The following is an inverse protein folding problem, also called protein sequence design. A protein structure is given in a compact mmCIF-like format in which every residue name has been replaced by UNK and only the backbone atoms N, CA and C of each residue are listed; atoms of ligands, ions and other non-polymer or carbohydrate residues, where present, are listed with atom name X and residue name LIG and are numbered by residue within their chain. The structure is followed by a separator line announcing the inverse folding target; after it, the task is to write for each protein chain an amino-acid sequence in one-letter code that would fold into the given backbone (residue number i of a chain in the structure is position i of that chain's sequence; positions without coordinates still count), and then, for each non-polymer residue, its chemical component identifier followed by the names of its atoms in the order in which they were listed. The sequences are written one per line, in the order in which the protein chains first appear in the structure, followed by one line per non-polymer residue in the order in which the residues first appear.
data_IF_780101148580
#
_entry.id   IF_780101148580
#
_cell.length_a   1.000
_cell.length_b   1.000
_cell.length_c   1.000
_cell.angle_alpha   90.00
_cell.angle_beta   90.00
_cell.angle_gamma   90.00
#
_symmetry.space_group_name_H-M   'P 1'
#
loop_
_entity.id
_entity.type
_entity.pdbx_description
1 polymer ?
#
# COMPACT_ATOMS: atom_id res chain seq x y z
N UNK A 1 4.32 -1.99 -46.63
CA UNK A 1 3.99 -2.88 -45.20
C UNK A 1 3.70 -1.80 -44.54
N UNK A 2 2.65 -1.54 -43.51
CA UNK A 2 2.62 -0.54 -42.76
C UNK A 2 3.01 -0.81 -41.29
N UNK A 3 3.21 0.26 -40.47
CA UNK A 3 4.03 -0.09 -39.16
C UNK A 3 3.83 -1.45 -38.42
N UNK A 4 4.41 -2.35 -37.76
CA UNK A 4 4.49 -3.25 -36.91
C UNK A 4 4.00 -2.12 -35.72
N UNK A 5 2.92 -3.00 -34.98
CA UNK A 5 2.14 -2.29 -33.36
C UNK A 5 2.50 -2.81 -32.23
N UNK A 6 3.57 -2.17 -31.27
CA UNK A 6 3.35 -2.62 -29.87
C UNK A 6 2.54 -2.02 -29.25
N UNK A 7 1.62 -2.84 -28.28
CA UNK A 7 0.92 -2.44 -27.30
C UNK A 7 0.99 -2.91 -26.31
N UNK A 8 1.25 -1.78 -25.15
CA UNK A 8 1.59 -1.99 -23.77
C UNK A 8 0.14 -1.58 -22.65
N UNK A 9 -0.32 -2.25 -22.20
CA UNK A 9 -1.03 -2.25 -21.43
C UNK A 9 -0.05 -2.40 -19.86
N UNK A 10 -0.69 -1.21 -19.51
CA UNK A 10 -0.09 -0.92 -18.09
C UNK A 10 -0.86 -0.15 -16.62
N UNK A 11 -0.54 -0.65 -15.37
CA UNK A 11 -0.72 -0.21 -14.33
C UNK A 11 -0.14 0.06 -13.51
N UNK A 12 0.04 0.52 -12.42
CA UNK A 12 0.77 1.47 -11.05
C UNK A 12 0.26 1.49 -10.01
N UNK A 13 0.93 1.79 -8.83
CA UNK A 13 0.21 1.93 -7.42
C UNK A 13 -1.39 1.11 -6.96
N UNK A 14 -1.05 -0.13 -7.94
CA UNK A 14 -2.31 -0.51 -7.74
C UNK A 14 -2.94 -1.10 -5.55
N UNK A 15 -1.84 -0.58 -5.24
CA UNK A 15 -2.28 -0.77 -3.32
C UNK A 15 -2.82 -1.62 -2.89
N UNK A 16 -3.67 -2.75 -3.35
CA UNK A 16 -4.09 -3.59 -2.86
C UNK A 16 -5.94 -3.51 -3.15
N UNK A 17 -5.89 -2.51 -4.43
CA UNK A 17 -7.20 -1.85 -4.99
C UNK A 17 -7.63 -3.23 -5.89
N UNK A 18 -8.68 -4.22 -5.67
CA UNK A 18 -8.79 -5.37 -6.59
C UNK A 18 -10.48 -5.24 -7.06
N UNK A 19 -10.72 -4.12 -7.12
CA UNK A 19 -11.92 -4.27 -7.63
C UNK A 19 -12.68 -4.41 -8.47
N UNK A 20 -11.78 -3.29 -9.39
CA UNK A 20 -11.85 -2.85 -11.01
C UNK A 20 -11.09 -3.82 -11.92
N UNK A 21 -10.34 -5.12 -11.13
CA UNK A 21 -9.21 -6.00 -12.09
C UNK A 21 -10.00 -6.69 -13.01
N UNK A 22 -11.61 -7.25 -12.46
CA UNK A 22 -12.27 -7.76 -13.35
C UNK A 22 -12.57 -7.38 -15.21
N UNK A 23 -12.90 -5.68 -14.82
CA UNK A 23 -12.89 -5.09 -15.74
C UNK A 23 -11.51 -4.75 -16.72
N UNK A 24 -10.37 -4.66 -16.19
CA UNK A 24 -9.30 -4.63 -16.52
C UNK A 24 -9.02 -5.90 -17.62
N UNK A 25 -8.75 -6.85 -16.84
CA UNK A 25 -9.10 -7.90 -17.44
C UNK A 25 -9.75 -8.60 -18.80
N UNK A 26 -10.93 -7.77 -18.67
CA UNK A 26 -11.63 -7.87 -19.91
C UNK A 26 -10.93 -7.29 -20.51
N UNK A 27 -10.27 -6.05 -20.88
CA UNK A 27 -10.41 -5.27 -21.52
C UNK A 27 -9.06 -5.58 -22.39
N UNK A 28 -8.11 -6.58 -21.76
CA UNK A 28 -6.57 -6.94 -21.80
C UNK A 28 -7.19 -8.41 -22.93
N UNK A 29 -8.30 -9.21 -22.46
CA UNK A 29 -8.07 -10.05 -22.80
C UNK A 29 -8.87 -9.81 -24.30
N UNK A 30 -9.69 -8.80 -24.55
CA UNK A 30 -10.59 -8.84 -25.76
C UNK A 30 -9.38 -7.95 -26.83
N UNK A 31 -8.49 -7.38 -26.67
CA UNK A 31 -7.32 -7.07 -27.06
C UNK A 31 -6.35 -8.37 -27.85
N UNK A 32 -6.11 -9.33 -26.66
CA UNK A 32 -5.47 -10.06 -26.65
C UNK A 32 -6.04 -11.38 -28.05
N UNK A 33 -7.02 -11.00 -27.96
CA UNK A 33 -8.17 -12.06 -28.92
C UNK A 33 -8.14 -11.38 -30.65
N UNK A 34 -7.83 -9.96 -30.52
CA UNK A 34 -7.61 -9.36 -31.80
C UNK A 34 -6.58 -9.57 -32.22
N UNK A 35 -5.35 -9.73 -31.59
CA UNK A 35 -3.97 -9.43 -31.45
C UNK A 35 -3.31 -10.14 -30.72
N UNK A 36 -3.15 -11.73 -30.47
CA UNK A 36 -2.87 -12.43 -29.94
C UNK A 36 -1.25 -12.50 -29.17
N UNK A 37 -0.46 -11.96 -30.13
CA UNK A 37 0.84 -11.60 -30.55
C UNK A 37 1.17 -10.48 -30.26
N UNK A 38 0.29 -9.01 -30.31
CA UNK A 38 0.64 -7.92 -29.91
C UNK A 38 0.30 -6.82 -28.64
N UNK A 39 0.21 -7.41 -27.70
CA UNK A 39 -0.21 -7.45 -26.37
C UNK A 39 1.09 -7.51 -25.20
N UNK A 40 1.36 -6.22 -24.62
CA UNK A 40 2.26 -6.34 -23.67
C UNK A 40 1.36 -6.14 -22.24
N UNK A 41 1.12 -6.43 -20.80
CA UNK A 41 0.21 -6.07 -19.92
C UNK A 41 1.38 -6.26 -18.65
N UNK A 42 1.53 -4.98 -18.11
CA UNK A 42 2.61 -5.03 -17.47
C UNK A 42 2.33 -4.26 -16.00
N UNK A 43 2.69 -4.33 -14.62
CA UNK A 43 2.32 -3.24 -13.75
C UNK A 43 3.91 -2.78 -13.33
N UNK A 44 3.72 -1.58 -12.83
CA UNK A 44 4.97 -0.49 -11.99
C UNK A 44 4.85 -0.58 -11.22
N UNK A 45 4.40 -1.51 -10.63
CA UNK A 45 4.85 -1.66 -8.83
C UNK A 45 3.77 -1.12 -7.72
N UNK A 46 4.25 -1.16 -6.44
CA UNK A 46 3.26 -0.54 -5.51
C UNK A 46 1.90 -1.80 -5.40
N UNK A 47 2.13 -2.89 -5.50
CA UNK A 47 1.15 -4.02 -5.45
C UNK A 47 0.31 -3.97 -4.53
N UNK A 48 1.51 -3.78 -2.97
CA UNK A 48 0.69 -4.03 -1.62
C UNK A 48 0.49 -2.92 -0.96
N UNK A 49 -0.24 -2.40 0.10
CA UNK A 49 -0.10 -1.65 1.04
C UNK A 49 -1.44 -0.07 0.43
N UNK A 50 -2.30 -0.96 1.21
CA UNK A 50 -3.83 0.55 0.97
C UNK A 50 -5.09 -0.48 0.98
N UNK A 51 -5.76 -0.81 -0.02
CA UNK A 51 -6.93 -1.46 0.60
C UNK A 51 -7.24 -2.59 1.23
N UNK A 52 -8.35 -2.17 2.31
CA UNK A 52 -8.60 -3.24 3.24
C UNK A 52 -8.71 -4.63 3.00
N UNK A 53 -9.42 -4.81 1.87
CA UNK A 53 -9.38 -6.34 0.98
C UNK A 53 -8.58 -6.90 0.85
N UNK A 54 -6.94 -6.36 0.82
CA UNK A 54 -6.21 -6.92 0.46
C UNK A 54 -5.26 -7.03 2.22
N UNK A 55 -5.43 -5.96 2.80
CA UNK A 55 -4.65 -5.85 4.21
C UNK A 55 -4.86 -6.77 4.68
N UNK A 56 -6.07 -7.34 5.33
CA UNK A 56 -7.03 -7.94 6.05
C UNK A 56 -6.83 -9.56 5.58
N UNK A 57 -6.35 -9.49 4.52
CA UNK A 57 -6.41 -11.04 3.80
C UNK A 57 -4.54 -11.22 3.26
N UNK A 58 -4.10 -10.59 3.86
CA UNK A 58 -1.99 -10.71 3.58
C UNK A 58 -1.90 -10.49 2.22
N UNK A 59 -2.18 -9.21 1.58
CA UNK A 59 -1.85 -8.93 0.48
C UNK A 59 -1.97 -10.09 -0.88
N UNK A 60 -2.66 -11.30 -0.53
CA UNK A 60 -3.18 -12.48 -1.65
C UNK A 60 -4.15 -11.98 -2.61
N UNK A 61 -5.25 -11.51 -2.05
CA UNK A 61 -6.11 -11.16 -2.92
C UNK A 61 -5.15 -9.96 -4.38
N UNK A 62 -4.17 -9.09 -4.07
CA UNK A 62 -3.33 -8.98 -5.11
C UNK A 62 -2.73 -8.97 -5.80
N UNK A 63 -2.39 -10.25 -5.43
CA UNK A 63 -1.14 -11.11 -6.15
C UNK A 63 -1.64 -11.74 -6.85
N UNK A 64 -2.93 -12.82 -6.62
CA UNK A 64 -3.45 -13.82 -7.44
C UNK A 64 -4.51 -12.86 -8.48
N UNK A 65 -4.87 -11.71 -8.36
CA UNK A 65 -5.38 -10.66 -9.44
C UNK A 65 -4.69 -10.72 -10.18
N UNK A 66 -2.95 -10.22 -10.02
CA UNK A 66 -1.71 -10.72 -10.99
C UNK A 66 -1.67 -11.57 -11.80
N UNK A 67 -1.62 -12.77 -11.56
CA UNK A 67 -1.68 -14.09 -11.84
C UNK A 67 -2.93 -14.42 -12.93
N UNK A 68 -4.16 -14.25 -12.08
CA UNK A 68 -5.20 -14.25 -12.95
C UNK A 68 -5.70 -13.40 -14.19
N UNK A 69 -5.10 -12.58 -13.82
CA UNK A 69 -5.18 -11.39 -15.25
C UNK A 69 -4.03 -11.71 -16.41
N UNK A 70 -3.14 -12.21 -15.57
CA UNK A 70 -2.16 -12.72 -16.55
C UNK A 70 -1.61 -11.16 -17.11
N UNK A 71 -0.60 -10.71 -16.04
CA UNK A 71 0.02 -9.86 -16.30
C UNK A 71 1.58 -10.55 -16.61
N UNK A 72 2.08 -9.32 -17.75
CA UNK A 72 3.06 -10.46 -18.41
C UNK A 72 4.57 -9.73 -17.95
N UNK A 73 4.90 -9.11 -17.22
CA UNK A 73 5.80 -8.77 -15.88
C UNK A 73 4.86 -7.77 -15.11
N UNK A 74 5.89 -7.44 -13.56
CA UNK A 74 5.73 -6.92 -12.53
C UNK A 74 6.80 -6.14 -12.30
N UNK A 75 7.08 -5.28 -12.35
CA UNK A 75 7.96 -4.30 -11.25
C UNK A 75 7.68 -4.03 -10.14
N UNK A 76 8.59 -3.92 -9.29
CA UNK A 76 8.47 -4.11 -7.43
C UNK A 76 8.71 -2.40 -7.49
N UNK A 77 7.58 -1.77 -6.36
CA UNK A 77 6.91 -0.46 -5.77
C UNK A 77 7.95 -0.67 -4.67
N UNK A 78 8.31 0.22 -3.66
CA UNK A 78 8.61 0.99 -1.97
C UNK A 78 7.50 -0.04 -1.20
N UNK A 79 6.38 0.20 -1.29
CA UNK A 79 5.60 -0.52 -0.68
C UNK A 79 5.55 -1.88 -0.83
N UNK A 80 6.13 -2.48 -1.58
CA UNK A 80 6.26 -4.44 -1.56
C UNK A 80 6.99 -4.31 -0.71
N UNK A 81 8.07 -3.65 -0.10
CA UNK A 81 8.44 -3.77 1.20
C UNK A 81 8.21 -3.90 2.23
N UNK A 82 7.14 -3.13 2.49
CA UNK A 82 6.57 -2.76 3.98
C UNK A 82 6.21 -3.63 5.26
N UNK A 83 6.14 -5.47 4.02
CA UNK A 83 6.52 -6.28 4.95
C UNK A 83 7.25 -7.35 5.64
N UNK A 84 8.47 -6.26 5.31
CA UNK A 84 9.74 -6.92 5.03
C UNK A 84 10.49 -7.99 4.09
N UNK A 85 11.63 -7.79 3.83
CA UNK A 85 12.28 -8.72 2.59
C UNK A 85 11.87 -10.08 2.73
N UNK A 86 11.52 -10.78 3.67
CA UNK A 86 10.81 -12.07 3.64
C UNK A 86 9.40 -12.29 2.80
N UNK A 87 9.18 -11.61 3.47
CA UNK A 87 7.63 -11.58 2.59
C UNK A 87 7.78 -11.02 1.16
N UNK A 88 8.23 -9.93 0.54
CA UNK A 88 8.78 -10.08 -1.16
C UNK A 88 9.38 -11.20 -0.98
N UNK A 89 9.98 -11.60 -0.84
CA UNK A 89 11.07 -12.82 -1.47
C UNK A 89 9.57 -14.06 -1.83
N UNK A 90 9.02 -14.47 -0.41
CA UNK A 90 7.83 -15.83 -0.67
C UNK A 90 6.61 -15.09 -1.81
N UNK A 91 6.74 -13.73 -2.04
CA UNK A 91 5.57 -13.35 -3.27
C UNK A 91 6.44 -13.89 -4.20
N UNK A 92 7.65 -13.02 -4.87
CA UNK A 92 8.81 -13.41 -5.77
C UNK A 92 8.51 -15.10 -6.39
N UNK A 93 8.86 -15.76 -5.07
CA UNK A 93 8.64 -17.19 -5.48
C UNK A 93 7.54 -18.45 -5.89
N UNK A 94 6.28 -16.83 -5.64
CA UNK A 94 5.24 -17.82 -5.76
C UNK A 94 4.98 -17.27 -7.12
N UNK A 95 5.40 -16.19 -8.22
CA UNK A 95 4.60 -15.40 -8.88
C UNK A 95 4.59 -16.01 -9.97
N UNK A 96 3.46 -16.01 -10.46
CA UNK A 96 3.10 -16.80 -11.87
C UNK A 96 3.81 -15.91 -13.32
N UNK A 97 4.62 -14.85 -12.51
CA UNK A 97 4.94 -13.96 -13.88
C UNK A 97 6.22 -13.37 -13.26
N UNK A 98 7.30 -13.08 -14.12
CA UNK A 98 8.70 -12.29 -13.91
C UNK A 98 8.22 -10.89 -13.38
N UNK A 99 9.47 -11.10 -12.04
CA UNK A 99 9.43 -10.03 -11.28
C UNK A 99 10.70 -9.30 -11.63
N UNK A 100 10.49 -8.03 -11.91
CA UNK A 100 11.71 -7.07 -12.67
C UNK A 100 12.14 -6.23 -10.97
N UNK A 101 13.45 -5.98 -10.32
CA UNK A 101 13.98 -5.36 -9.72
C UNK A 101 15.35 -4.79 -10.14
N UNK A 102 15.66 -4.14 -11.22
CA UNK A 102 17.23 -4.15 -11.43
C UNK A 102 17.91 -3.46 -10.73
N UNK A 103 17.50 -2.50 -9.70
CA UNK A 103 18.59 -1.74 -8.85
C UNK A 103 18.23 -2.42 -7.15
N UNK A 104 17.93 -3.77 -7.00
CA UNK A 104 17.29 -3.66 -5.87
C UNK A 104 19.02 -4.90 -5.43
N UNK A 105 19.81 -5.10 -4.63
CA UNK A 105 20.80 -6.00 -4.49
C UNK A 105 20.60 -6.17 -3.13
N UNK A 106 21.28 -7.52 -2.86
CA UNK A 106 21.42 -8.45 -1.44
C UNK A 106 22.65 -7.99 -0.90
N UNK A 107 22.83 -7.47 0.01
CA UNK A 107 23.93 -6.81 0.63
C UNK A 107 24.85 -8.25 1.01
N UNK A 108 24.35 -9.47 1.29
CA UNK A 108 25.32 -10.96 1.80
C UNK A 108 25.95 -11.09 0.69
N UNK A 109 25.30 -11.13 -0.35
CA UNK A 109 25.25 -11.53 -2.18
C UNK A 109 26.77 -10.83 -3.00
N UNK A 110 26.28 -9.57 -2.94
CA UNK A 110 26.26 -8.39 -3.85
C UNK A 110 25.45 -8.98 -5.39
N UNK A 111 24.35 -9.36 -5.20
CA UNK A 111 23.94 -10.54 -6.67
C UNK A 111 22.70 -9.58 -6.55
N UNK A 112 21.43 -9.39 -7.26
CA UNK A 112 20.28 -8.52 -7.40
C UNK A 112 19.51 -9.59 -6.14
N UNK A 113 18.26 -8.90 -5.56
CA UNK A 113 17.19 -10.12 -5.29
C UNK A 113 16.86 -11.01 -5.80
N UNK A 114 17.09 -11.99 -4.89
CA UNK A 114 16.80 -13.62 -5.16
C UNK A 114 15.18 -13.95 -6.14
N UNK A 115 15.52 -14.25 -7.03
CA UNK A 115 14.34 -14.19 -8.21
C UNK A 115 13.57 -13.33 -9.14
N UNK A 116 14.58 -12.16 -8.99
CA UNK A 116 13.85 -11.33 -10.05
C UNK A 116 14.91 -11.19 -10.58
N UNK A 117 14.25 -10.36 -11.92
CA UNK A 117 15.23 -9.65 -12.88
C UNK A 117 15.75 -8.44 -13.58
N UNK A 118 16.67 -7.73 -13.64
CA UNK A 118 16.56 -6.68 -14.05
C UNK A 118 16.24 -5.98 -15.47
N UNK A 119 16.05 -6.90 -16.49
CA UNK A 119 15.78 -6.92 -17.83
C UNK A 119 15.22 -7.99 -18.27
N UNK A 120 14.30 -7.72 -19.16
CA UNK A 120 14.16 -8.77 -19.51
C UNK A 120 13.45 -8.86 -21.64
N UNK A 121 13.46 -9.44 -22.76
CA UNK A 121 12.70 -9.39 -23.94
C UNK A 121 11.29 -10.56 -23.81
N UNK A 122 10.45 -9.44 -24.12
CA UNK A 122 9.02 -9.87 -25.20
C UNK A 122 9.27 -9.70 -26.23
N UNK A 123 8.95 -10.38 -27.23
CA UNK A 123 8.33 -10.52 -28.75
C UNK A 123 6.69 -9.78 -28.62
N UNK A 124 6.82 -9.13 -29.41
CA UNK A 124 5.66 -8.45 -29.76
C UNK A 124 5.51 -8.41 -31.32
N UNK A 125 4.51 -8.85 -32.13
CA UNK A 125 4.38 -8.50 -33.60
C UNK A 125 5.77 -8.76 -33.48
N UNK A 126 6.34 -9.97 -33.63
CA UNK A 126 7.85 -10.13 -34.39
C UNK A 126 8.90 -8.80 -34.12
N UNK A 127 8.57 -8.02 -32.81
CA UNK A 127 9.49 -6.85 -32.31
C UNK A 127 9.95 -6.91 -30.98
N UNK A 128 11.09 -7.16 -30.64
CA UNK A 128 11.98 -7.13 -29.25
C UNK A 128 11.81 -6.46 -28.39
N UNK A 129 10.77 -6.19 -27.40
CA UNK A 129 10.82 -5.41 -26.73
C UNK A 129 11.55 -5.86 -25.43
N UNK A 130 12.43 -5.00 -25.26
CA UNK A 130 13.33 -4.91 -24.00
C UNK A 130 12.83 -3.79 -22.75
N UNK A 131 12.75 -4.85 -21.53
CA UNK A 131 12.17 -4.06 -20.60
C UNK A 131 13.09 -4.16 -19.02
N UNK A 132 13.04 -2.67 -18.61
CA UNK A 132 14.19 -2.87 -17.25
C UNK A 132 13.02 -2.41 -15.99
N UNK A 133 13.50 -2.73 -15.11
CA UNK A 133 12.54 -2.25 -14.11
C UNK A 133 13.14 -1.72 -12.96
N UNK A 134 12.64 -0.30 -12.52
CA UNK A 134 13.74 0.01 -11.26
C UNK A 134 12.93 0.55 -10.00
N UNK A 135 13.13 0.77 -9.08
CA UNK A 135 12.66 1.31 -8.02
C UNK A 135 13.24 2.47 -7.13
N UNK A 136 12.77 3.04 -6.60
CA UNK A 136 13.05 4.64 -5.84
C UNK A 136 14.27 3.85 -4.53
N UNK A 137 15.15 4.98 -4.82
CA UNK A 137 16.31 4.46 -3.64
C UNK A 137 16.05 5.01 -2.35
N UNK A 138 14.54 6.01 -1.94
CA UNK A 138 14.12 6.61 -1.19
C UNK A 138 13.24 5.36 -0.50
N UNK A 139 13.01 4.03 -0.86
CA UNK A 139 12.88 2.78 -0.25
C UNK A 139 13.47 2.41 0.69
N UNK A 140 14.73 2.64 0.95
CA UNK A 140 15.87 2.43 2.05
C UNK A 140 14.95 3.42 3.54
N UNK A 141 14.39 4.39 3.29
CA UNK A 141 13.91 5.08 4.17
C UNK A 141 12.20 5.55 4.51
N UNK A 142 11.49 5.05 3.49
CA UNK A 142 10.20 5.67 3.36
C UNK A 142 9.51 4.12 3.75
N UNK A 143 10.36 3.10 3.83
CA UNK A 143 9.68 1.70 4.55
C UNK A 143 10.66 1.78 5.26
N UNK A 144 10.06 1.09 6.44
CA UNK A 144 10.52 0.91 7.66
C UNK A 144 12.18 0.03 8.02
N UNK A 145 13.32 0.89 8.54
CA UNK A 145 14.28 0.68 7.74
C UNK A 145 14.59 -1.61 8.19
N UNK A 146 14.03 -1.87 9.21
CA UNK A 146 14.31 -2.85 9.55
C UNK A 146 13.46 -3.60 8.46
N UNK A 147 12.63 -3.57 7.90
CA UNK A 147 11.78 -4.55 6.44
C UNK A 147 12.35 -4.70 5.43
N UNK A 148 13.62 -3.64 5.34
CA UNK A 148 14.93 -3.56 3.99
C UNK A 148 16.15 -3.72 4.70
N UNK A 149 16.53 -4.66 5.23
CA UNK A 149 17.84 -4.89 6.50
C UNK A 149 18.33 -6.21 5.16
N UNK A 150 19.33 -5.76 4.74
CA UNK A 150 20.44 -6.60 3.89
C UNK A 150 20.08 -6.62 2.41
N UNK A 151 19.44 -5.19 2.09
CA UNK A 151 18.83 -5.15 1.05
C UNK A 151 19.86 -3.20 0.93
N UNK A 152 20.24 -3.09 -0.90
CA UNK A 152 20.92 -1.83 -1.20
C UNK A 152 20.42 -1.59 -2.41
N UNK A 153 19.68 -0.50 -2.36
CA UNK A 153 19.25 -0.07 -3.32
C UNK A 153 20.32 0.99 -4.54
N UNK A 154 20.65 0.35 -5.66
CA UNK A 154 21.69 1.16 -6.53
C UNK A 154 20.38 2.38 -7.27
N UNK A 155 21.76 3.16 -7.99
CA UNK A 155 21.34 4.58 -8.44
C UNK A 155 20.75 4.22 -9.61
N UNK A 156 19.36 4.27 -10.10
CA UNK A 156 18.75 3.94 -10.80
C UNK A 156 18.78 4.30 -12.02
N UNK A 157 19.68 5.19 -12.80
CA UNK A 157 20.05 6.01 -14.07
C UNK A 157 21.21 5.36 -14.10
N UNK A 158 21.98 5.08 -13.32
CA UNK A 158 23.23 3.84 -13.67
C UNK A 158 23.34 2.61 -13.90
N UNK A 159 21.72 2.18 -12.81
CA UNK A 159 21.56 0.66 -13.36
C UNK A 159 20.93 0.65 -14.67
N UNK A 160 19.77 1.58 -15.43
CA UNK A 160 19.18 1.79 -16.29
C UNK A 160 20.14 1.39 -17.50
N UNK A 161 20.89 2.62 -17.40
CA UNK A 161 22.17 2.57 -18.49
C UNK A 161 23.36 1.10 -18.48
N UNK A 162 23.00 0.30 -17.79
CA UNK A 162 23.93 -0.22 -17.96
C UNK A 162 23.18 -1.60 -19.09
N UNK A 163 21.65 -1.85 -18.12
CA UNK A 163 20.50 -2.80 -18.34
C UNK A 163 20.61 -2.35 -19.95
N UNK A 164 20.05 -1.27 -20.02
CA UNK A 164 20.05 -0.73 -21.40
C UNK A 164 20.86 -1.43 -22.66
N UNK A 165 22.37 -1.12 -22.26
CA UNK A 165 23.51 -1.43 -22.55
C UNK A 165 23.16 -3.66 -23.30
N UNK A 166 22.93 -4.10 -22.39
CA UNK A 166 22.59 -5.31 -22.27
C UNK A 166 21.41 -5.54 -23.22
N UNK A 167 20.43 -5.67 -22.77
CA UNK A 167 19.39 -5.18 -23.70
C UNK A 167 19.34 -4.96 -25.24
N UNK A 168 20.01 -3.98 -25.41
CA UNK A 168 21.10 -3.49 -27.55
C UNK A 168 21.96 -4.85 -27.64
N UNK A 169 22.86 -5.24 -26.77
CA UNK A 169 23.71 -6.24 -27.49
C UNK A 169 22.88 -7.80 -27.15
N UNK A 170 21.33 -7.74 -27.01
CA UNK A 170 21.10 -9.49 -26.75
C UNK A 170 19.90 -9.11 -28.05
N UNK A 171 20.09 -7.68 -28.81
CA UNK A 171 19.13 -7.32 -30.06
C UNK A 171 17.59 -6.68 -29.59
N UNK A 172 17.68 -6.44 -28.35
CA UNK A 172 16.18 -5.81 -28.10
C UNK A 172 16.27 -4.41 -29.04
N UNK A 173 14.99 -4.02 -29.54
CA UNK A 173 14.39 -2.78 -30.71
C UNK A 173 13.65 -2.02 -30.51
N UNK A 174 12.92 -2.20 -29.45
CA UNK A 174 12.28 -1.20 -28.56
C UNK A 174 12.60 -1.70 -26.92
N UNK A 175 12.86 -0.51 -26.58
CA UNK A 175 13.05 -0.45 -24.76
C UNK A 175 12.85 0.39 -23.66
N UNK A 176 12.09 -0.34 -22.93
CA UNK A 176 10.89 0.67 -21.96
C UNK A 176 11.54 0.69 -20.49
N UNK A 177 11.26 1.36 -19.44
CA UNK A 177 11.48 1.28 -18.54
C UNK A 177 9.90 0.97 -17.45
N UNK A 178 10.08 0.07 -17.17
CA UNK A 178 8.79 0.09 -15.99
C UNK A 178 9.49 1.02 -14.79
N UNK A 179 8.86 2.04 -14.08
CA UNK A 179 9.54 2.92 -13.27
C UNK A 179 8.98 3.35 -12.19
N UNK A 180 8.96 2.75 -10.76
CA UNK A 180 8.58 3.14 -9.39
C UNK A 180 9.37 4.44 -8.69
N UNK A 181 10.63 5.18 -9.71
CA UNK A 181 10.61 6.33 -9.33
C UNK A 181 9.94 7.54 -8.55
N UNK A 182 8.60 8.00 -9.34
CA UNK A 182 8.36 8.71 -9.26
C UNK A 182 8.16 9.73 -10.28
N UNK A 183 7.93 10.85 -11.08
CA UNK A 183 7.40 11.77 -11.76
C UNK A 183 8.75 12.56 -12.14
N UNK A 184 9.57 12.83 -10.84
CA UNK A 184 10.37 13.92 -10.96
C UNK A 184 11.55 13.22 -11.51
N UNK A 185 11.95 12.27 -10.86
CA UNK A 185 12.79 11.37 -11.39
C UNK A 185 13.30 10.73 -12.43
N UNK A 186 11.89 10.08 -12.84
CA UNK A 186 11.75 9.59 -14.29
C UNK A 186 11.66 10.50 -15.76
N UNK A 187 11.57 11.72 -15.20
CA UNK A 187 11.88 13.13 -16.15
C UNK A 187 13.91 13.29 -16.15
N UNK A 188 14.49 12.93 -14.67
CA UNK A 188 15.57 12.80 -15.06
C UNK A 188 16.48 11.92 -15.58
N UNK A 189 15.99 10.21 -15.17
CA UNK A 189 16.32 9.39 -16.06
C UNK A 189 16.00 9.66 -17.72
N UNK A 190 15.04 10.43 -17.93
CA UNK A 190 14.44 10.18 -19.53
C UNK A 190 15.62 11.47 -19.96
N UNK A 191 16.14 12.46 -19.29
CA UNK A 191 17.30 13.57 -19.82
C UNK A 191 18.59 12.82 -20.02
N UNK A 192 18.79 11.31 -19.49
CA UNK A 192 20.09 10.92 -19.22
C UNK A 192 20.23 9.65 -20.09
N UNK A 193 19.40 8.98 -20.00
CA UNK A 193 19.21 7.78 -20.61
C UNK A 193 18.53 7.42 -21.86
N UNK A 194 18.82 7.13 -23.17
CA UNK A 194 17.95 7.44 -23.92
C UNK A 194 17.34 5.99 -24.22
N UNK A 195 15.84 5.48 -24.18
CA UNK A 195 14.69 4.58 -24.15
C UNK A 195 13.75 5.25 -24.64
N UNK A 196 12.88 4.17 -25.16
CA UNK A 196 11.60 4.51 -26.35
C UNK A 196 10.53 5.16 -25.03
N UNK A 197 10.45 4.65 -24.11
CA UNK A 197 9.22 5.05 -22.81
C UNK A 197 9.58 4.87 -21.51
N UNK A 198 9.16 5.29 -20.74
CA UNK A 198 9.10 5.20 -19.32
C UNK A 198 7.62 5.02 -18.81
N UNK A 199 6.77 3.75 -18.14
CA UNK A 199 6.05 3.29 -17.79
C UNK A 199 6.26 3.53 -16.42
N UNK A 200 5.83 4.97 -15.58
CA UNK A 200 5.88 5.57 -14.45
C UNK A 200 4.92 5.52 -13.37
N UNK A 201 5.33 5.00 -11.92
CA UNK A 201 4.72 5.07 -10.55
C UNK A 201 4.98 5.85 -9.34
N UNK A 202 4.28 5.72 -8.27
CA UNK A 202 4.96 6.12 -7.54
C UNK A 202 4.45 7.62 -6.58
N UNK A 203 4.27 8.41 -7.89
CA UNK A 203 3.52 9.99 -7.34
C UNK A 203 2.02 9.92 -7.97
N UNK A 204 1.48 8.51 -7.84
CA UNK A 204 0.15 8.58 -8.39
C UNK A 204 -0.09 9.18 -9.25
N UNK A 205 0.18 10.25 -10.22
CA UNK A 205 -0.06 10.61 -11.42
C UNK A 205 -0.63 10.48 -12.52
N UNK A 206 -1.58 10.85 -13.22
CA UNK A 206 -2.60 10.29 -14.01
C UNK A 206 -2.04 11.45 -15.09
N UNK A 207 -0.79 11.00 -16.27
CA UNK A 207 -1.00 11.83 -17.49
C UNK A 207 -1.70 11.32 -18.33
N UNK A 208 -2.67 12.66 -18.59
CA UNK A 208 -4.09 12.23 -19.82
C UNK A 208 -2.85 12.17 -21.34
N UNK A 209 -2.09 12.88 -21.44
CA UNK A 209 -0.67 12.72 -22.64
C UNK A 209 0.57 12.71 -22.16
N UNK A 210 1.32 11.80 -22.62
CA UNK A 210 2.61 11.27 -22.57
C UNK A 210 3.33 12.66 -22.28
N UNK A 211 4.27 12.43 -21.22
CA UNK A 211 5.28 13.82 -21.35
C UNK A 211 6.68 13.44 -22.18
N UNK A 212 6.93 14.03 -22.69
CA UNK A 212 8.18 14.07 -23.91
C UNK A 212 9.55 14.78 -23.21
N UNK A 213 10.61 14.07 -22.61
CA UNK A 213 11.99 14.39 -22.39
C UNK A 213 12.87 14.04 -23.43
N UNK A 214 13.15 14.66 -24.36
CA UNK A 214 14.28 14.31 -25.44
C UNK A 214 13.96 13.13 -25.84
N UNK A 215 12.99 12.81 -26.70
CA UNK A 215 12.32 12.00 -27.22
C UNK A 215 11.71 10.73 -26.89
N UNK A 216 11.88 10.55 -25.11
CA UNK A 216 11.54 9.81 -24.17
C UNK A 216 10.18 9.78 -23.85
N UNK A 217 9.17 9.13 -24.50
CA UNK A 217 7.53 9.35 -23.81
C UNK A 217 7.51 8.67 -22.27
N UNK A 218 6.74 9.40 -21.17
CA UNK A 218 6.80 9.13 -20.16
C UNK A 218 5.29 9.14 -19.59
N UNK A 219 4.57 7.74 -19.10
CA UNK A 219 3.25 7.58 -18.80
C UNK A 219 3.11 6.95 -17.76
N UNK A 220 1.88 7.84 -17.01
CA UNK A 220 1.87 7.33 -15.36
C UNK A 220 0.03 6.58 -15.71
N UNK A 221 -0.12 6.06 -15.33
CA UNK A 221 -2.15 5.77 -15.52
C UNK A 221 -2.39 6.00 -14.36
N UNK A 222 -2.25 6.90 -13.36
CA UNK A 222 -2.42 7.07 -12.00
C UNK A 222 -2.30 6.16 -10.73
N UNK A 223 -3.44 5.90 -9.63
CA UNK A 223 -3.56 4.98 -8.81
C UNK A 223 -4.55 3.99 -8.64
N UNK A 224 -4.33 2.90 -7.94
CA UNK A 224 -5.74 2.73 -7.35
C UNK A 224 -6.61 1.84 -8.24
N UNK A 225 -5.74 1.13 -9.28
CA UNK A 225 -6.86 0.57 -10.89
C UNK A 225 -7.68 1.29 -11.08
N UNK A 226 -7.69 2.69 -11.09
CA UNK A 226 -8.78 3.83 -11.53
C UNK A 226 -8.70 3.70 -13.09
N UNK A 227 -7.53 4.14 -13.63
CA UNK A 227 -7.23 4.03 -15.19
C UNK A 227 -6.33 2.21 -15.38
N UNK A 228 -6.47 1.63 -16.60
CA UNK A 228 -5.69 1.50 -17.45
C UNK A 228 -4.73 2.65 -18.82
N UNK A 229 -3.68 2.04 -18.78
CA UNK A 229 -2.54 2.67 -19.39
C UNK A 229 -2.65 1.86 -20.25
N UNK A 230 -2.88 2.63 -21.44
CA UNK A 230 -2.64 1.53 -22.99
C UNK A 230 -1.49 2.88 -23.43
N UNK A 231 -0.28 2.37 -24.31
CA UNK A 231 0.79 2.88 -24.80
C UNK A 231 1.07 1.81 -25.92
N UNK A 232 0.53 2.09 -27.48
CA UNK A 232 1.06 1.70 -28.65
C UNK A 232 1.76 2.59 -29.52
N UNK A 233 2.81 1.60 -29.72
CA UNK A 233 3.92 1.87 -30.50
C UNK A 233 3.88 1.84 -31.96
N UNK A 234 3.80 2.70 -33.10
CA UNK A 234 4.42 2.06 -34.06
C UNK A 234 6.16 1.79 -34.52
N UNK A 235 6.29 0.83 -34.95
CA UNK A 235 7.45 1.05 -35.10
C UNK A 235 7.83 0.58 -37.02
N UNK A 236 9.05 1.04 -37.42
CA UNK A 236 8.73 1.02 -39.05
C UNK A 236 9.92 -0.48 -39.49
N UNK A 237 8.97 -1.03 -40.14
CA UNK A 237 9.48 -2.69 -40.49
C UNK A 237 10.93 -2.80 -40.79
N UNK A 238 11.46 -1.98 -41.66
CA UNK A 238 12.56 -1.53 -41.69
C UNK A 238 13.71 -1.08 -41.08
N UNK A 239 13.41 -0.06 -40.75
CA UNK A 239 14.90 0.34 -39.34
C UNK A 239 14.55 -0.23 -37.80
N UNK A 240 13.71 -0.99 -37.84
CA UNK A 240 13.16 -1.42 -36.36
C UNK A 240 12.89 -0.36 -35.18
N UNK A 241 12.50 1.19 -35.63
CA UNK A 241 12.08 2.40 -34.77
C UNK A 241 11.04 2.62 -34.49
N UNK A 242 11.13 3.21 -33.39
CA UNK A 242 9.66 3.73 -33.21
C UNK A 242 9.49 5.29 -33.70
N UNK A 243 8.60 5.03 -34.93
CA UNK A 243 7.75 6.44 -35.92
C UNK A 243 6.41 6.98 -35.25
N UNK A 244 5.81 6.61 -34.28
CA UNK A 244 4.60 7.10 -33.70
C UNK A 244 4.20 6.12 -32.80
N UNK A 245 3.25 6.45 -31.85
CA UNK A 245 2.73 6.46 -31.02
C UNK A 245 1.02 7.08 -30.40
N UNK A 246 0.02 5.89 -29.85
CA UNK A 246 -0.79 6.28 -29.46
C UNK A 246 -0.96 5.96 -28.01
N UNK A 247 -1.50 7.15 -27.14
CA UNK A 247 -1.78 6.83 -26.11
C UNK A 247 -3.00 7.20 -25.15
N UNK A 248 -3.48 6.18 -24.24
CA UNK A 248 -4.85 6.69 -23.50
C UNK A 248 -4.79 6.11 -22.12
N UNK A 249 -5.36 6.83 -21.65
CA UNK A 249 -5.62 6.71 -20.02
C UNK A 249 -7.28 5.85 -19.98
N UNK A 250 -7.63 4.52 -19.95
CA UNK A 250 -8.94 3.76 -19.30
C UNK A 250 -9.40 3.91 -18.34
N UNK A 251 -10.71 4.85 -18.60
CA UNK A 251 -10.90 4.82 -16.67
C UNK A 251 -12.10 3.77 -16.83
N UNK A 252 -11.50 3.14 -15.58
CA UNK A 252 -12.49 1.87 -15.29
C UNK A 252 -13.06 1.93 -13.75
N UNK A 253 -13.87 1.38 -14.15
CA UNK A 253 -15.30 1.14 -12.65
C UNK A 253 -15.23 0.06 -12.59
N UNK A 254 -15.52 -0.29 -11.24
CA UNK A 254 -15.94 -1.70 -10.83
C UNK A 254 -17.12 -2.09 -11.43
N UNK A 255 -17.23 -3.40 -12.54
CA UNK A 255 -18.47 -3.75 -12.93
C UNK A 255 -17.95 -5.47 -12.86
N UNK A 256 -18.88 -6.10 -12.37
CA UNK A 256 -19.17 -7.41 -12.11
C UNK A 256 -18.92 -7.47 -13.80
N UNK A 257 -18.66 -8.95 -13.96
CA UNK A 257 -18.36 -9.98 -15.01
C UNK A 257 -18.47 -11.37 -14.91
N UNK A 258 -18.58 -12.38 -15.94
CA UNK A 258 -18.57 -13.64 -15.36
C UNK A 258 -17.06 -14.17 -16.13
N UNK A 259 -15.79 -13.08 -15.69
CA UNK A 259 -14.38 -13.45 -15.76
C UNK A 259 -14.00 -13.78 -14.57
N UNK A 260 -12.85 -15.06 -14.59
CA UNK A 260 -12.26 -15.96 -13.35
C UNK A 260 -11.70 -14.58 -12.74
N UNK A 261 -11.26 -13.64 -12.97
CA UNK A 261 -10.81 -12.25 -11.86
C UNK A 261 -12.04 -12.10 -11.42
N UNK A 262 -12.75 -11.52 -11.89
CA UNK A 262 -14.12 -10.82 -10.85
C UNK A 262 -14.85 -11.90 -10.22
N UNK A 263 -15.08 -13.37 -10.40
CA UNK A 263 -15.03 -14.37 -9.35
C UNK A 263 -14.22 -14.78 -8.11
N UNK A 264 -12.89 -14.14 -8.77
CA UNK A 264 -11.52 -14.29 -7.61
C UNK A 264 -11.92 -12.88 -6.56
N UNK A 265 -12.34 -11.65 -7.17
CA UNK A 265 -12.36 -10.54 -6.73
C UNK A 265 -13.32 -10.52 -5.93
N UNK A 266 -14.73 -11.24 -6.17
CA UNK A 266 -15.87 -11.61 -5.39
C UNK A 266 -15.68 -12.20 -4.39
N UNK A 267 -14.78 -13.35 -4.29
CA UNK A 267 -14.74 -14.86 -3.12
C UNK A 267 -13.98 -13.91 -1.87
N UNK A 268 -12.70 -12.91 -2.20
CA UNK A 268 -12.28 -12.51 -1.27
C UNK A 268 -13.03 -11.55 -0.87
N UNK A 269 -14.37 -10.68 -1.45
CA UNK A 269 -15.02 -9.81 -0.69
C UNK A 269 -15.80 -10.39 0.08
N UNK A 270 -16.74 -11.64 -0.57
CA UNK A 270 -17.31 -11.81 0.35
C UNK A 270 -16.98 -12.88 1.78
N UNK A 271 -15.40 -12.99 1.47
CA UNK A 271 -14.68 -13.81 3.17
C UNK A 271 -14.39 -12.08 3.86
N UNK A 272 -14.06 -11.07 3.31
CA UNK A 272 -14.40 -9.71 4.78
C UNK A 272 -15.58 -9.50 4.64
N UNK A 273 -16.61 -9.37 3.40
CA UNK A 273 -18.09 -8.77 4.27
C UNK A 273 -18.51 -10.40 5.57
N UNK A 274 -18.27 -11.30 5.25
CA UNK A 274 -18.72 -11.95 6.37
C UNK A 274 -17.99 -11.88 7.73
N UNK A 275 -16.44 -11.75 7.64
CA UNK A 275 -15.66 -11.68 8.72
C UNK A 275 -16.24 -10.14 9.16
N UNK A 276 -16.57 -9.49 8.86
CA UNK A 276 -16.22 -8.15 8.83
C UNK A 276 -18.36 -7.68 9.59
N UNK A 277 -18.72 -8.69 9.23
CA UNK A 277 -20.19 -8.59 9.83
C UNK A 277 -20.43 -9.64 10.76
N UNK A 278 -19.31 -9.84 11.44
CA UNK A 278 -19.12 -10.60 13.27
C UNK A 278 -19.65 -9.95 14.13
N UNK A 279 -20.74 -10.19 15.07
CA UNK A 279 -20.84 -9.70 16.11
C UNK A 279 -19.71 -10.20 16.87
N UNK A 280 -18.81 -9.27 17.57
CA UNK A 280 -17.82 -9.53 18.48
C UNK A 280 -17.74 -8.56 19.88
N UNK A 281 -18.77 -7.36 19.99
CA UNK A 281 -19.14 -6.64 21.59
C UNK A 281 -20.27 -6.58 21.17
N UNK A 282 -20.44 -5.06 22.43
CA UNK A 282 -21.89 -4.62 22.71
C UNK A 282 -21.66 -3.47 23.39
N UNK A 283 -21.99 -2.06 22.27
CA UNK A 283 -22.12 -0.52 22.72
C UNK A 283 -23.28 -0.67 24.11
N UNK A 284 -23.41 0.30 25.28
CA UNK A 284 -24.70 0.29 25.74
C UNK A 284 -24.93 2.04 25.28
N UNK A 285 -24.04 2.81 24.75
CA UNK A 285 -25.04 3.77 24.11
C UNK A 285 -24.55 4.39 22.80
N UNK A 286 -24.76 5.43 22.20
CA UNK A 286 -24.30 5.27 20.90
C UNK A 286 -22.71 6.32 21.57
N UNK A 287 -21.20 5.92 20.87
CA UNK A 287 -19.92 6.24 21.03
C UNK A 287 -19.90 7.26 19.58
N UNK A 288 -19.74 8.57 19.77
CA UNK A 288 -19.58 9.56 19.10
C UNK A 288 -18.29 10.30 19.09
N UNK A 289 -17.57 10.26 17.55
CA UNK A 289 -16.26 10.87 18.07
C UNK A 289 -16.60 12.74 17.54
N UNK A 290 -15.80 13.12 18.31
CA UNK A 290 -15.70 14.84 17.76
C UNK A 290 -14.36 15.17 17.30
N UNK A 291 -14.54 15.52 16.30
CA UNK A 291 -13.06 16.39 15.66
C UNK A 291 -12.08 17.67 16.79
N UNK A 292 -13.68 18.24 17.53
CA UNK A 292 -13.02 19.72 18.15
C UNK A 292 -12.94 19.62 19.44
N UNK A 293 -13.74 18.62 20.25
CA UNK A 293 -13.86 18.61 21.46
C UNK A 293 -13.64 17.31 22.16
N UNK A 294 -13.09 16.14 21.01
CA UNK A 294 -13.34 14.67 21.74
C UNK A 294 -14.37 14.50 22.51
N UNK A 295 -15.14 13.02 21.62
CA UNK A 295 -16.31 12.88 21.98
C UNK A 295 -16.58 11.63 22.81
N UNK A 296 -17.94 10.77 22.72
CA UNK A 296 -17.96 10.12 23.79
C UNK A 296 -16.93 8.84 23.67
N UNK A 297 -17.14 8.63 21.96
CA UNK A 297 -16.03 7.01 21.71
C UNK A 297 -14.08 7.91 21.62
N UNK A 298 -14.04 9.02 22.18
CA UNK A 298 -12.50 9.21 22.75
C UNK A 298 -12.33 9.32 23.66
N UNK A 299 -13.58 9.42 24.85
CA UNK A 299 -13.35 9.38 26.24
C UNK A 299 -12.80 7.62 26.17
N UNK A 300 -14.27 6.99 25.65
CA UNK A 300 -13.87 5.16 25.72
C UNK A 300 -12.59 4.94 25.02
N UNK A 301 -11.91 5.31 24.40
CA UNK A 301 -11.05 4.61 23.81
C UNK A 301 -9.60 5.09 25.03
N UNK A 302 -9.46 6.31 25.19
CA UNK A 302 -8.48 6.84 26.38
C UNK A 302 -9.10 5.92 27.59
N UNK A 303 -10.38 5.70 28.12
CA UNK A 303 -10.40 5.38 29.49
C UNK A 303 -9.66 3.60 28.94
N UNK A 304 -10.13 2.75 27.95
CA UNK A 304 -9.65 1.16 27.69
C UNK A 304 -7.83 1.30 27.93
N UNK A 305 -7.75 2.15 27.31
CA UNK A 305 -6.25 2.37 27.45
C UNK A 305 -5.25 2.75 28.72
N UNK A 306 -6.45 3.64 29.63
CA UNK A 306 -5.85 3.51 30.55
C UNK A 306 -6.35 2.41 31.64
N UNK A 307 -7.43 1.91 31.08
CA UNK A 307 -7.56 0.23 32.24
C UNK A 307 -6.55 -0.87 31.80
N UNK A 308 -6.22 -0.83 30.70
CA UNK A 308 -4.95 -1.72 29.81
C UNK A 308 -3.64 -1.37 30.48
N UNK A 309 -3.02 -0.38 30.75
CA UNK A 309 -1.74 -0.21 31.57
C UNK A 309 -1.87 0.61 32.55
N UNK A 310 -2.67 0.81 33.29
CA UNK A 310 -2.54 1.79 34.76
C UNK A 310 -2.10 2.78 34.43
N UNK A 311 -1.98 3.72 33.75
CA UNK A 311 -1.46 4.79 33.18
C UNK A 311 -2.50 6.21 34.18
N UNK A 312 -1.72 7.38 33.97
CA UNK A 312 -2.03 8.10 35.00
C UNK A 312 -3.17 9.11 33.95
N UNK A 313 -2.35 9.08 32.48
CA UNK A 313 -3.09 9.32 30.84
C UNK A 313 -3.10 8.98 30.14
N UNK A 314 -4.31 8.67 29.20
CA UNK A 314 -4.22 8.40 28.08
C UNK A 314 -3.78 9.51 26.75
N UNK A 315 -3.10 9.76 26.19
CA UNK A 315 -2.69 11.05 24.77
C UNK A 315 -2.79 9.94 23.71
N UNK A 316 -3.72 10.65 22.48
CA UNK A 316 -3.76 10.34 21.43
C UNK A 316 -4.21 10.89 20.28
N UNK A 317 -4.16 10.81 18.79
CA UNK A 317 -4.17 12.09 18.38
C UNK A 317 -5.71 11.61 17.62
N UNK A 318 -6.76 12.15 17.44
CA UNK A 318 -7.89 12.14 17.60
C UNK A 318 -8.10 11.50 16.09
N UNK A 319 -7.44 11.62 14.80
CA UNK A 319 -7.13 11.00 13.62
C UNK A 319 -6.95 9.96 13.86
N UNK A 320 -6.65 8.86 14.88
CA UNK A 320 -6.71 7.31 15.43
C UNK A 320 -7.89 7.03 15.04
N UNK A 321 -9.26 8.03 15.29
CA UNK A 321 -10.55 7.85 15.32
C UNK A 321 -11.19 7.89 14.18
N UNK A 322 -11.92 6.96 13.32
CA UNK A 322 -12.31 8.06 12.02
C UNK A 322 -14.31 7.82 11.65
N UNK A 323 -14.98 6.80 12.84
CA UNK A 323 -15.89 6.43 12.55
C UNK A 323 -16.50 6.49 14.16
N UNK A 324 -18.22 6.88 14.01
CA UNK A 324 -18.74 6.68 15.42
C UNK A 324 -19.20 4.97 15.33
N UNK A 325 -19.34 4.78 16.67
CA UNK A 325 -20.10 3.09 17.10
C UNK A 325 -21.19 3.49 17.61
N UNK A 326 -22.02 2.88 16.78
CA UNK A 326 -23.59 2.87 17.29
C UNK A 326 -23.96 2.14 18.57
N UNK A 327 -25.21 2.41 18.96
CA UNK A 327 -25.38 1.28 20.25
C UNK A 327 -25.83 0.05 19.89
N UNK A 328 -25.64 -1.09 20.74
CA UNK A 328 -26.24 -2.65 20.20
C UNK A 328 -24.39 -3.17 20.20
N UNK A 329 -25.39 -4.18 18.84
CA UNK A 329 -24.57 -5.10 18.49
C UNK A 329 -22.99 -4.75 17.85
N UNK A 330 -22.23 -4.52 18.30
CA UNK A 330 -20.67 -4.05 17.98
C UNK A 330 -20.05 -5.11 16.64
N UNK A 331 -20.20 -4.97 15.50
CA UNK A 331 -19.78 -6.15 14.69
C UNK A 331 -18.08 -5.84 14.88
N UNK A 332 -17.24 -6.53 13.98
CA UNK A 332 -15.71 -6.51 13.70
C UNK A 332 -15.60 -5.06 13.28
N UNK A 333 -16.54 -5.44 11.84
CA UNK A 333 -16.28 -4.13 10.78
C UNK A 333 -16.29 -2.65 11.42
N UNK A 334 -17.64 -2.52 12.07
CA UNK A 334 -18.16 -1.36 12.99
C UNK A 334 -16.84 -1.16 13.80
N UNK A 335 -15.89 -1.92 14.14
CA UNK A 335 -14.34 -1.43 15.11
C UNK A 335 -13.38 -1.27 14.21
N UNK A 336 -13.50 -1.98 13.12
CA UNK A 336 -12.29 -1.79 12.02
C UNK A 336 -12.43 -0.24 11.29
N UNK A 337 -14.20 0.06 11.36
CA UNK A 337 -14.24 1.35 10.53
C UNK A 337 -13.67 2.17 11.59
N UNK A 338 -13.40 2.25 12.64
CA UNK A 338 -13.35 3.42 13.75
C UNK A 338 -12.18 3.40 14.15
N UNK A 339 -11.57 2.13 13.96
CA UNK A 339 -10.22 2.29 14.50
C UNK A 339 -9.86 1.44 13.48
N UNK A 340 -9.05 1.91 11.92
CA UNK A 340 -8.28 1.27 11.06
C UNK A 340 -7.43 1.20 11.27
N UNK A 341 -6.39 1.66 11.93
CA UNK A 341 -5.32 1.48 12.16
C UNK A 341 -4.52 0.55 13.26
N UNK A 342 -3.91 -0.55 12.72
CA UNK A 342 -2.98 -1.08 13.90
C UNK A 342 -1.74 -0.81 15.25
N UNK A 343 -2.38 0.66 15.26
CA UNK A 343 -1.31 1.13 16.15
C UNK A 343 -1.39 0.49 17.57
N UNK A 344 -0.47 0.59 18.24
CA UNK A 344 -0.24 -0.56 19.22
C UNK A 344 -0.42 0.46 20.77
N UNK A 345 -0.89 0.04 21.72
CA UNK A 345 -0.97 0.96 22.97
C UNK A 345 0.13 0.57 23.67
N UNK A 346 0.93 1.97 23.98
CA UNK A 346 2.52 2.02 24.65
C UNK A 346 2.08 2.35 25.48
N UNK A 347 3.35 2.77 26.89
CA UNK A 347 3.09 3.08 27.81
C UNK A 347 4.94 4.06 27.80
N UNK A 348 4.86 4.97 28.31
CA UNK A 348 5.68 6.06 28.05
C UNK A 348 5.89 6.88 29.52
N UNK A 349 6.95 7.20 30.07
CA UNK A 349 7.14 7.97 31.18
C UNK A 349 7.91 9.35 31.12
N UNK A 350 7.15 10.38 31.21
CA UNK A 350 6.78 11.70 30.69
C UNK A 350 7.57 12.61 32.47
N UNK A 351 8.40 13.48 32.60
CA UNK A 351 8.58 14.69 33.39
C UNK A 351 7.68 15.14 33.08
N UNK A 352 6.93 16.44 34.02
CA UNK A 352 6.26 17.35 33.93
C UNK A 352 6.35 18.10 32.39
N UNK A 353 7.74 18.75 32.44
CA UNK A 353 7.97 19.65 31.24
C UNK A 353 7.91 18.74 30.16
N UNK A 354 8.08 17.31 29.89
CA UNK A 354 7.56 16.81 28.95
C UNK A 354 6.35 16.32 28.65
N UNK A 355 5.92 16.59 29.00
CA UNK A 355 4.43 16.18 29.29
C UNK A 355 3.86 17.70 28.84
N UNK A 356 3.64 19.12 29.55
CA UNK A 356 3.96 20.14 28.90
C UNK A 356 3.92 20.15 27.74
N UNK A 357 5.19 20.55 27.05
CA UNK A 357 5.80 20.63 26.09
C UNK A 357 5.01 19.68 25.05
N UNK A 358 4.69 18.42 25.16
CA UNK A 358 3.89 17.70 24.24
C UNK A 358 2.63 18.19 23.87
N UNK A 359 1.95 18.62 25.26
CA UNK A 359 0.68 19.44 25.30
C UNK A 359 0.74 21.28 24.44
N UNK A 360 2.02 21.33 24.37
CA UNK A 360 2.36 22.51 23.63
C UNK A 360 2.16 22.26 22.54
N UNK A 361 2.64 21.62 21.75
CA UNK A 361 3.20 20.77 20.19
C UNK A 361 1.15 19.96 19.88
N UNK A 362 0.72 20.02 20.34
CA UNK A 362 -0.66 19.67 20.19
C UNK A 362 -1.54 20.33 19.38
N UNK A 363 -1.27 21.65 20.26
CA UNK A 363 -2.25 22.73 20.28
C UNK A 363 -1.52 24.07 18.73
N UNK A 364 -0.27 23.88 18.21
CA UNK A 364 0.38 24.01 16.88
C UNK A 364 -0.42 23.34 16.04
N UNK A 365 -0.73 21.92 15.73
CA UNK A 365 -1.66 21.11 15.16
C UNK A 365 -3.13 21.72 15.16
N UNK A 366 -3.95 22.37 15.39
CA UNK A 366 -5.36 22.83 15.56
C UNK A 366 -5.72 21.52 16.95
N UNK A 367 -5.09 21.34 17.65
CA UNK A 367 -5.56 20.83 18.97
C UNK A 367 -6.35 19.50 18.58
N UNK A 368 -5.93 18.80 17.50
CA UNK A 368 -6.46 17.00 17.39
C UNK A 368 -6.10 16.08 18.21
N UNK A 369 -5.75 16.55 19.29
CA UNK A 369 -6.03 15.44 20.59
C UNK A 369 -7.01 15.01 21.09
N UNK A 370 -6.53 13.98 21.56
CA UNK A 370 -7.84 13.18 23.22
C UNK A 370 -6.89 13.00 24.27
N UNK A 371 -7.56 13.80 25.05
CA UNK A 371 -7.03 12.72 26.50
C UNK A 371 -7.62 12.67 27.44
N UNK A 372 -7.58 11.71 27.88
CA UNK A 372 -8.61 11.15 29.30
C UNK A 372 -7.54 10.78 30.23
N UNK A 373 -8.01 11.11 31.55
CA UNK A 373 -7.33 11.20 32.87
C UNK A 373 -8.29 10.07 34.19
N UNK A 374 -7.36 9.44 34.61
CA UNK A 374 -7.96 8.52 35.47
C UNK A 374 -8.77 9.49 37.31
N UNK A 375 -8.13 10.60 37.02
CA UNK A 375 -8.60 11.90 38.51
C UNK A 375 -8.35 13.21 38.01
N UNK A 376 -9.60 13.69 37.10
CA UNK A 376 -9.29 14.79 36.27
C UNK A 376 -8.86 15.92 37.86
N UNK A 377 -9.50 16.19 38.47
CA UNK A 377 -9.10 16.70 39.67
C UNK A 377 -7.51 16.99 40.84
N UNK A 378 -6.57 15.74 40.27
CA UNK A 378 -5.82 15.13 41.23
C UNK A 378 -4.38 16.13 40.44
N UNK A 379 -3.33 17.02 40.97
CA UNK A 379 -2.03 17.25 40.43
C UNK A 379 -1.87 16.29 40.03
N UNK A 380 -1.18 16.18 38.73
CA UNK A 380 -0.07 15.08 38.06
C UNK A 380 1.41 14.93 39.01
N UNK A 381 2.12 13.71 39.01
CA UNK A 381 3.05 13.61 40.26
C UNK A 381 4.72 14.26 39.10
N UNK A 382 5.37 14.00 39.97
CA UNK A 382 6.68 14.48 38.94
C UNK A 382 7.20 13.96 37.61
N UNK A 383 6.74 12.39 37.64
CA UNK A 383 6.67 11.57 36.57
C UNK A 383 5.48 10.92 36.38
N UNK A 384 4.49 11.03 35.29
CA UNK A 384 3.52 11.08 34.26
C UNK A 384 3.78 10.01 33.69
N UNK A 385 3.02 8.81 33.74
CA UNK A 385 2.83 7.59 33.29
C UNK A 385 1.78 7.86 32.03
N UNK A 386 2.13 7.82 31.01
CA UNK A 386 1.37 7.75 29.58
C UNK A 386 1.52 7.16 28.68
N UNK A 387 -0.12 6.62 28.77
CA UNK A 387 -1.01 5.18 27.73
C UNK A 387 -0.59 5.67 26.30
N UNK A 388 -0.21 6.15 25.38
CA UNK A 388 -0.41 6.39 24.05
C UNK A 388 -0.29 5.41 22.52
N UNK A 389 -0.40 5.40 21.64
CA UNK A 389 -0.25 4.86 20.32
C UNK A 389 1.52 4.75 20.49
N UNK A 390 2.27 3.68 19.68
CA UNK A 390 3.55 3.89 19.32
C UNK A 390 4.33 4.57 18.11
N UNK A 391 2.96 4.98 17.32
CA UNK A 391 2.93 6.14 16.17
C UNK A 391 3.41 7.22 17.15
N UNK A 392 2.68 8.05 17.91
CA UNK A 392 2.50 9.28 18.75
C UNK A 392 4.57 9.25 19.34
N UNK A 393 4.67 7.86 19.99
CA UNK A 393 5.65 7.91 20.80
C UNK A 393 6.78 8.22 19.67
N UNK A 394 7.02 7.69 19.03
CA UNK A 394 8.30 7.26 17.99
C UNK A 394 8.19 9.16 17.38
N UNK A 395 7.41 9.70 17.39
CA UNK A 395 7.69 11.19 16.90
C UNK A 395 6.48 11.49 16.02
N UNK A 396 5.34 10.55 16.16
CA UNK A 396 4.27 10.79 14.86
C UNK A 396 3.53 12.43 15.45
N UNK A 397 3.01 13.09 14.51
CA UNK A 397 2.68 14.80 14.90
C UNK A 397 3.66 15.21 15.52
N UNK A 398 4.92 14.96 16.00
CA UNK A 398 6.35 15.93 16.44
C UNK A 398 5.66 15.86 18.30
N UNK A 399 4.86 14.90 18.68
CA UNK A 399 4.23 15.05 20.46
C UNK A 399 6.16 14.20 21.30
N UNK A 400 6.48 13.21 20.79
CA UNK A 400 7.27 12.42 21.63
C UNK A 400 8.98 11.67 20.59
N UNK A 401 9.85 11.96 21.56
CA UNK A 401 10.75 11.01 21.01
C UNK A 401 11.58 10.89 21.95
N UNK A 402 10.90 9.53 22.42
CA UNK A 402 10.46 8.48 23.88
C UNK A 402 10.74 7.36 23.80
N UNK A 403 11.77 6.31 24.15
CA UNK A 403 10.92 5.06 24.06
C UNK A 403 10.36 4.56 24.76
N UNK A 404 9.41 3.31 24.46
CA UNK A 404 8.36 2.93 25.20
C UNK A 404 8.79 2.23 26.14
N UNK A 405 8.06 2.00 26.98
CA UNK A 405 8.48 1.05 28.37
C UNK A 405 7.43 -0.16 28.26
N UNK A 406 6.68 0.02 27.43
CA UNK A 406 6.04 -1.42 27.06
C UNK A 406 4.93 -1.70 25.92
N UNK A 407 4.31 -2.39 25.58
CA UNK A 407 3.04 -2.76 24.62
C UNK A 407 2.12 -3.64 25.25
N UNK A 408 1.38 -3.21 24.85
CA UNK A 408 -0.19 -3.56 25.52
C UNK A 408 -1.50 -3.70 24.77
N UNK A 409 -1.44 -4.42 23.20
CA UNK A 409 -2.26 -4.69 22.40
C UNK A 409 -2.00 -3.92 21.35
N UNK A 410 -3.08 -3.88 20.23
CA UNK A 410 -3.72 -2.78 19.55
C UNK A 410 -4.72 -2.07 19.97
N UNK A 411 -4.98 -0.58 19.51
CA UNK A 411 -5.90 0.23 20.35
C UNK A 411 -7.68 -0.53 20.23
N UNK A 412 -7.50 -1.51 19.15
CA UNK A 412 -8.64 -1.38 18.65
C UNK A 412 -9.25 -2.85 20.05
N UNK A 413 -8.74 -3.45 19.85
CA UNK A 413 -8.46 -5.04 20.69
C UNK A 413 -8.76 -4.47 22.00
N UNK A 414 -8.18 -3.34 22.56
CA UNK A 414 -8.51 -2.49 23.56
C UNK A 414 -9.69 -2.00 24.05
N UNK A 415 -10.00 -1.23 23.14
CA UNK A 415 -11.59 -0.69 22.98
C UNK A 415 -12.32 -2.25 23.29
N UNK A 416 -12.45 -2.94 22.32
CA UNK A 416 -13.26 -4.11 22.61
C UNK A 416 -13.66 -4.81 23.81
N UNK A 417 -12.08 -5.10 24.63
CA UNK A 417 -12.15 -5.57 26.16
C UNK A 417 -13.18 -4.33 26.93
N UNK A 418 -12.89 -3.15 26.68
CA UNK A 418 -13.49 -2.16 27.74
C UNK A 418 -14.83 -2.17 27.29
N UNK A 419 -15.65 -1.99 26.21
CA UNK A 419 -17.09 -2.47 25.92
C UNK A 419 -17.65 -3.43 26.33
N UNK A 420 -16.70 -5.14 26.02
CA UNK A 420 -17.11 -6.70 27.18
C UNK A 420 -17.25 -5.96 28.36
N UNK A 421 -16.30 -5.43 29.11
CA UNK A 421 -16.67 -5.12 30.95
C UNK A 421 -17.77 -4.07 30.89
N UNK A 422 -18.16 -3.05 30.16
CA UNK A 422 -19.14 -2.94 29.93
C UNK A 422 -20.36 -3.38 30.13
N UNK A 423 -20.51 -3.98 28.91
CA UNK A 423 -21.32 -5.08 28.26
C UNK A 423 -21.85 -6.14 29.48
N UNK A 424 -20.44 -6.93 30.09
CA UNK A 424 -20.61 -7.70 31.03
C UNK A 424 -21.15 -7.32 32.63
N UNK A 425 -21.42 -5.77 33.15
CA UNK A 425 -21.49 -5.37 33.69
C UNK A 425 -22.92 -5.16 33.70
N UNK A 426 -24.28 -4.99 32.61
CA UNK A 426 -25.54 -5.38 32.33
C UNK A 426 -25.66 -6.34 31.86
N UNK A 427 -25.57 -6.77 32.34
CA UNK A 427 -25.77 -8.64 32.68
C UNK A 427 -26.65 -9.22 30.95
N UNK A 428 -25.33 -8.70 29.74
CA UNK A 428 -25.38 -9.35 28.52
C UNK A 428 -24.31 -10.05 28.28
N UNK A 429 -25.15 -11.05 27.23
CA UNK A 429 -24.48 -12.05 27.35
C UNK A 429 -23.41 -11.82 25.92
N UNK A 430 -22.09 -11.76 26.35
CA UNK A 430 -20.94 -11.45 25.36
C UNK A 430 -20.49 -12.76 24.18
N UNK A 431 -20.45 -11.92 23.35
CA UNK A 431 -19.85 -13.15 21.78
C UNK A 431 -18.96 -14.55 22.18
N UNK A 432 -18.70 -15.31 22.19
CA UNK A 432 -17.37 -16.10 22.28
C UNK A 432 -16.37 -16.12 21.14
N UNK A 433 -16.30 -14.78 20.37
CA UNK A 433 -15.52 -14.28 19.50
C UNK A 433 -15.32 -12.88 20.02
N UNK A 434 -13.39 -12.43 19.31
CA UNK A 434 -12.98 -11.40 19.41
C UNK A 434 -13.00 -10.50 17.96
N UNK A 435 -12.72 -9.22 17.77
CA UNK A 435 -11.91 -8.59 16.55
C UNK A 435 -10.88 -9.72 15.95
N UNK A 436 -9.62 -9.80 17.08
CA UNK A 436 -8.54 -9.99 16.68
C UNK A 436 -8.89 -11.19 15.71
N UNK A 437 -9.24 -12.43 16.55
CA UNK A 437 -9.54 -13.64 15.95
C UNK A 437 -10.66 -13.58 14.57
N UNK A 438 -11.31 -12.86 14.52
CA UNK A 438 -12.36 -12.69 13.14
C UNK A 438 -11.33 -12.23 12.32
N UNK A 439 -10.32 -11.35 12.38
CA UNK A 439 -9.00 -10.72 11.36
C UNK A 439 -8.02 -12.18 10.85
N UNK A 440 -8.03 -12.29 11.87
CA UNK A 440 -6.66 -13.75 12.19
C UNK A 440 -7.32 -14.88 11.11
N UNK A 441 -8.44 -15.27 11.08
CA UNK A 441 -9.34 -15.93 10.01
C UNK A 441 -9.10 -15.44 8.47
N UNK A 442 -8.97 -14.13 8.20
CA UNK A 442 -8.85 -13.59 6.76
C UNK A 442 -7.44 -13.53 6.47
N UNK A 443 -6.63 -14.05 6.96
CA UNK A 443 -5.23 -14.02 7.09
C UNK A 443 -4.68 -15.11 7.00
N UNK A 444 -5.38 -16.83 7.27
CA UNK A 444 -5.13 -17.98 6.46
C UNK A 444 -5.46 -18.01 4.94
#
# INVERSE_FOLDING_TARGET
MGPLRVKLFFTSDEHGYVATAGAIDKVVKEARSKDPDGVLFVSCGDVFQGASISELQDGKPALEVLGAAGYDVVEVGNHDFDRGVHYIKDWIGSAQYPVLAANVMEESTGQRLAGTKGHLIREVNGVKVGLVGVVTQETATVSYAENVQGLRFEDPVETVRREVAQLKAEGAEVIGVLSHLGSSDDEELARQVPVDFILGGHTHEAFQEPKNINGVLICQPGAYRKYLGSLELEVDPGSRRVTGHHHQLLEVSDQESDSEVSALVRRYRERVEKATGQVVSYADGDLVHSHTQGGSLDQAVGQAMLEQTGADVALFNRKLIRANLPAGEVTAGALLNALPFDNRVVTVELTQQQFEQAMAKSADYGDHRSLVRTDAGRPLGETIKVATTDFLAQGGNGYFHVANSATHGIVRDVLEGHLDRAAARLGLSLPNLNAIDVFRTLKG
#
